data_IF_088889079268
#
_entry.id   IF_088889079268
#
_cell.length_a   1.000
_cell.length_b   1.000
_cell.length_c   1.000
_cell.angle_alpha   90.00
_cell.angle_beta   90.00
_cell.angle_gamma   90.00
#
_symmetry.space_group_name_H-M   'P 1'
#
loop_
_entity.id
_entity.type
_entity.pdbx_description
1 polymer ?
#
# COMPACT_ATOMS: atom_id res chain seq x y z
N UNK A 1 3.51 18.81 20.11
CA UNK A 1 2.96 19.50 19.13
C UNK A 1 1.56 19.14 18.77
N UNK A 2 1.01 20.32 17.90
CA UNK A 2 -0.31 20.14 17.62
C UNK A 2 -0.15 19.75 15.98
N UNK A 3 -0.55 18.29 15.63
CA UNK A 3 -0.23 17.83 14.48
C UNK A 3 -1.98 17.62 13.75
N UNK A 4 -2.07 18.14 12.76
CA UNK A 4 -3.08 17.30 11.41
C UNK A 4 -2.39 16.18 11.18
N UNK A 5 -3.33 15.35 11.49
CA UNK A 5 -2.89 13.64 10.62
C UNK A 5 -4.03 14.25 9.00
N UNK A 6 -3.45 13.24 7.77
CA UNK A 6 -4.31 13.19 6.55
C UNK A 6 -4.01 11.88 6.26
N UNK A 7 -4.87 10.66 6.37
CA UNK A 7 -4.75 9.88 5.87
C UNK A 7 -5.84 8.94 5.71
N UNK A 8 -6.29 7.62 4.79
CA UNK A 8 -7.49 7.27 3.92
C UNK A 8 -7.13 5.68 4.93
N UNK A 9 -6.50 4.66 4.14
CA UNK A 9 -6.60 3.15 4.25
C UNK A 9 -5.93 3.28 5.25
N UNK A 10 -6.06 1.48 5.92
CA UNK A 10 -5.34 1.00 6.99
C UNK A 10 -4.57 0.98 7.20
N UNK A 11 -3.27 1.35 6.05
CA UNK A 11 -2.03 1.82 6.20
C UNK A 11 -1.93 3.00 6.94
N UNK A 12 -2.11 3.59 6.85
CA UNK A 12 -2.17 5.20 7.46
C UNK A 12 -2.55 5.19 9.16
N UNK A 13 -3.36 3.78 9.96
CA UNK A 13 -4.45 3.60 11.07
C UNK A 13 -2.86 3.82 12.07
N UNK A 14 -2.15 2.46 11.83
CA UNK A 14 -0.87 2.86 12.95
C UNK A 14 -0.37 3.69 13.26
N UNK A 15 0.23 4.72 12.43
CA UNK A 15 0.55 6.38 12.03
C UNK A 15 -0.06 7.34 13.13
N UNK A 16 -1.46 6.93 12.95
CA UNK A 16 -2.67 7.65 14.00
C UNK A 16 -2.42 7.48 15.02
N UNK A 17 -2.14 6.44 15.10
CA UNK A 17 -2.33 5.81 16.81
C UNK A 17 -0.65 6.23 17.30
N UNK A 18 -0.04 6.05 16.80
CA UNK A 18 1.46 6.34 17.41
C UNK A 18 1.68 8.51 17.47
N UNK A 19 1.37 8.84 16.47
CA UNK A 19 1.59 10.30 16.54
C UNK A 19 0.32 10.66 17.55
N UNK A 20 -1.22 10.04 18.26
CA UNK A 20 -2.05 10.54 18.78
C UNK A 20 -1.21 10.01 19.96
N UNK A 21 -0.19 9.44 19.91
CA UNK A 21 0.14 8.69 21.65
C UNK A 21 0.81 9.81 22.73
N UNK A 22 1.71 10.86 21.56
CA UNK A 22 2.63 11.46 22.27
C UNK A 22 2.43 12.89 21.82
N UNK A 23 1.55 13.21 20.70
CA UNK A 23 1.28 14.37 20.42
C UNK A 23 -0.21 14.69 20.54
N UNK A 24 -0.58 16.50 20.12
CA UNK A 24 -1.91 16.91 19.89
C UNK A 24 -2.48 16.78 18.87
N UNK A 25 -3.06 15.60 18.04
CA UNK A 25 -3.56 15.13 17.11
C UNK A 25 -5.30 16.51 17.08
N UNK A 26 -4.86 17.52 16.28
CA UNK A 26 -5.69 18.78 16.76
C UNK A 26 -7.18 18.49 15.24
N UNK A 27 -6.59 17.95 14.35
CA UNK A 27 -7.65 17.31 13.54
C UNK A 27 -7.24 16.09 13.00
N UNK A 28 -8.53 15.86 12.16
CA UNK A 28 -7.88 13.94 11.23
C UNK A 28 -8.26 14.35 9.69
N UNK A 29 -7.62 14.84 8.50
CA UNK A 29 -8.06 14.61 6.99
C UNK A 29 -8.36 13.52 6.71
N UNK A 30 -9.18 13.04 6.15
CA UNK A 30 -9.47 11.50 5.39
C UNK A 30 -10.70 11.88 4.07
N UNK A 31 -10.24 10.66 2.96
CA UNK A 31 -11.33 10.64 2.10
C UNK A 31 -12.61 10.58 2.58
N UNK A 32 -13.67 11.21 2.15
CA UNK A 32 -15.49 11.28 2.20
C UNK A 32 -15.64 9.72 1.84
N UNK A 33 -16.47 9.58 3.15
CA UNK A 33 -16.99 8.27 3.05
C UNK A 33 -17.63 7.44 1.56
N UNK A 34 -17.30 6.52 1.30
CA UNK A 34 -17.31 6.05 -0.15
C UNK A 34 -18.39 4.98 0.03
N UNK A 35 -19.93 4.89 -1.02
CA UNK A 35 -20.66 3.63 -1.09
C UNK A 35 -19.65 1.79 -1.20
N UNK A 36 -19.96 0.91 -0.47
CA UNK A 36 -19.35 -0.07 -0.47
C UNK A 36 -20.38 -1.24 0.10
N UNK A 37 -19.97 -2.01 -0.60
CA UNK A 37 -20.54 -3.36 -0.25
C UNK A 37 -21.53 -4.25 -1.08
N UNK A 38 -22.68 -4.86 -0.65
CA UNK A 38 -23.84 -4.85 -1.29
C UNK A 38 -24.86 -4.32 -0.88
N UNK A 39 -25.31 -3.26 -1.62
CA UNK A 39 -26.38 -2.49 -0.99
C UNK A 39 -25.56 -0.64 -0.64
N UNK A 40 -24.55 -0.78 -1.58
CA UNK A 40 -24.03 0.91 -1.36
C UNK A 40 -24.20 1.97 -0.26
N UNK A 41 -24.54 1.14 1.03
CA UNK A 41 -24.67 2.17 1.97
C UNK A 41 -22.68 3.41 2.11
N UNK A 42 -22.96 3.98 2.69
CA UNK A 42 -21.55 5.30 2.73
C UNK A 42 -20.65 4.16 3.91
N UNK A 43 -19.46 3.68 3.59
CA UNK A 43 -18.65 3.23 4.32
C UNK A 43 -17.31 4.56 4.97
N UNK A 44 -17.25 4.37 6.31
CA UNK A 44 -16.21 5.38 6.50
C UNK A 44 -14.99 4.85 6.09
N UNK A 45 -13.92 5.49 6.21
CA UNK A 45 -12.54 5.10 5.71
C UNK A 45 -12.08 4.62 6.96
N UNK A 46 -10.75 3.70 6.81
CA UNK A 46 -10.27 3.02 8.51
C UNK A 46 -9.69 4.33 9.13
N UNK A 47 -9.25 5.43 8.62
CA UNK A 47 -8.63 6.21 9.70
C UNK A 47 -10.01 7.16 10.06
N UNK A 48 -11.18 7.19 9.16
CA UNK A 48 -12.36 8.21 9.60
C UNK A 48 -12.65 7.49 10.96
N UNK A 49 -12.67 6.27 10.94
CA UNK A 49 -13.50 5.05 12.15
C UNK A 49 -12.83 5.59 13.17
N UNK A 50 -11.61 5.10 13.00
CA UNK A 50 -10.13 5.29 13.91
C UNK A 50 -10.17 6.45 14.84
N UNK A 51 -10.48 7.46 14.19
CA UNK A 51 -10.37 8.69 14.76
C UNK A 51 -11.33 8.96 15.40
N UNK A 52 -12.71 8.90 15.23
CA UNK A 52 -14.02 8.84 15.93
C UNK A 52 -13.87 8.12 17.29
N UNK A 53 -13.07 6.60 17.28
CA UNK A 53 -13.17 5.97 18.40
C UNK A 53 -11.89 6.49 19.21
N UNK A 54 -11.42 7.53 18.76
CA UNK A 54 -10.10 8.08 19.51
C UNK A 54 -10.59 9.50 20.09
N UNK A 55 -11.99 9.87 19.71
CA UNK A 55 -12.79 10.90 20.04
C UNK A 55 -12.10 12.62 19.16
N UNK A 56 -10.76 12.29 18.15
CA UNK A 56 -10.55 13.23 17.66
C UNK A 56 -11.37 13.63 16.27
N UNK A 57 -11.46 15.34 16.31
CA UNK A 57 -12.33 16.37 14.86
C UNK A 57 -11.81 15.44 13.56
N UNK A 58 -12.46 14.71 12.52
CA UNK A 58 -12.77 14.06 11.45
C UNK A 58 -13.02 15.79 10.49
N UNK A 59 -12.32 15.36 9.01
CA UNK A 59 -12.76 16.58 8.10
C UNK A 59 -12.71 15.70 6.92
N UNK A 60 -13.39 15.25 5.93
CA UNK A 60 -13.21 14.90 5.23
C UNK A 60 -13.67 15.71 3.83
N UNK A 61 -12.76 16.92 3.26
CA UNK A 61 -13.47 17.39 2.04
C UNK A 61 -12.88 16.67 0.47
N UNK A 62 -13.73 16.95 0.04
CA UNK A 62 -13.77 16.47 -1.43
C UNK A 62 -12.59 16.34 -2.52
N UNK A 63 -11.98 17.71 -1.77
CA UNK A 63 -10.76 18.87 -2.53
C UNK A 63 -10.09 19.55 -1.92
N UNK A 64 -8.95 20.07 -1.48
CA UNK A 64 -8.24 21.04 -0.82
C UNK A 64 -8.19 22.13 -1.78
N UNK A 65 -8.28 22.06 -3.21
CA UNK A 65 -7.65 22.72 -4.32
C UNK A 65 -8.58 24.32 -3.84
N UNK A 66 -10.06 24.27 -3.21
CA UNK A 66 -11.07 25.48 -3.12
C UNK A 66 -10.62 26.44 -1.91
N UNK A 67 -10.20 27.15 -2.13
CA UNK A 67 -9.28 28.53 -1.39
C UNK A 67 -10.23 28.47 0.32
N UNK A 68 -11.73 28.30 0.18
CA UNK A 68 -12.31 28.21 1.39
C UNK A 68 -11.80 27.04 2.18
N UNK A 69 -11.89 25.46 1.70
CA UNK A 69 -10.61 24.55 2.53
C UNK A 69 -9.66 24.65 2.78
N UNK A 70 -8.92 25.28 1.82
CA UNK A 70 -7.23 25.91 2.18
C UNK A 70 -7.46 26.83 3.63
N UNK A 71 -7.63 27.65 3.62
CA UNK A 71 -8.30 29.17 4.62
C UNK A 71 -8.66 27.87 6.21
N UNK A 72 -9.63 27.24 6.01
CA UNK A 72 -10.27 26.39 7.32
C UNK A 72 -9.44 25.52 7.61
N UNK A 73 -8.09 25.01 7.00
CA UNK A 73 -7.40 23.85 7.09
C UNK A 73 -5.75 25.50 7.51
N UNK A 74 -5.78 26.33 7.43
CA UNK A 74 -4.71 26.97 7.88
C UNK A 74 -5.15 27.72 9.28
N UNK A 75 -6.63 28.11 9.37
CA UNK A 75 -6.96 28.35 10.68
C UNK A 75 -6.80 27.18 11.74
N UNK A 76 -6.55 26.13 11.35
CA UNK A 76 -6.45 25.21 12.66
C UNK A 76 -4.94 25.45 13.08
N UNK A 77 -3.95 26.29 12.60
CA UNK A 77 -2.82 26.59 13.16
C UNK A 77 -1.67 25.56 13.24
N UNK A 78 -1.84 24.24 13.09
CA UNK A 78 -0.95 23.44 13.47
C UNK A 78 0.30 23.93 13.00
N UNK A 79 1.50 23.08 14.73
CA UNK A 79 2.71 22.88 14.15
C UNK A 79 3.42 22.22 13.06
N UNK A 80 3.05 20.89 12.76
CA UNK A 80 2.79 19.83 11.21
C UNK A 80 2.03 19.26 11.09
N UNK A 81 1.71 19.05 9.40
CA UNK A 81 0.92 17.96 9.19
C UNK A 81 1.48 16.66 8.91
N UNK A 82 1.09 15.24 9.29
CA UNK A 82 1.78 14.18 9.08
C UNK A 82 0.53 13.50 8.25
N UNK A 83 1.10 13.17 6.68
CA UNK A 83 0.41 12.63 5.53
C UNK A 83 1.14 11.38 5.21
N UNK A 84 0.02 9.79 5.22
CA UNK A 84 -0.28 8.66 5.17
C UNK A 84 -1.19 8.41 3.98
N UNK A 85 -0.85 8.45 2.42
CA UNK A 85 -1.99 7.27 1.95
C UNK A 85 -2.79 8.52 1.81
N UNK A 86 -3.52 9.72 1.45
CA UNK A 86 -4.50 10.13 1.64
C UNK A 86 -4.95 10.44 0.45
N UNK A 87 -4.50 10.59 -0.39
CA UNK A 87 -5.05 10.26 -1.76
C UNK A 87 -5.81 11.67 -2.40
N UNK A 88 -5.67 12.41 -2.10
CA UNK A 88 -5.43 14.14 -2.45
C UNK A 88 -4.30 14.65 -2.52
N UNK A 89 -4.11 15.60 -3.74
CA UNK A 89 -2.99 16.28 -4.39
C UNK A 89 -2.97 17.26 -2.79
N UNK A 90 -2.10 18.45 -2.24
CA UNK A 90 -2.56 19.43 -1.23
C UNK A 90 -1.60 20.11 -2.29
N UNK A 91 -2.29 21.36 -2.63
CA UNK A 91 -1.89 22.27 -2.84
C UNK A 91 -0.43 23.12 -2.25
N UNK A 92 -0.21 24.01 -2.46
CA UNK A 92 0.89 24.74 -2.14
C UNK A 92 0.46 25.77 -0.93
N UNK A 93 -0.44 26.25 -0.67
CA UNK A 93 -1.23 26.68 0.47
C UNK A 93 -1.26 25.92 1.81
N UNK A 94 -1.39 24.78 1.09
CA UNK A 94 -1.70 23.84 2.58
C UNK A 94 -0.55 23.12 3.07
N UNK A 95 0.19 22.98 1.83
CA UNK A 95 1.95 22.74 2.11
C UNK A 95 2.61 23.55 3.06
N UNK A 96 2.51 24.66 2.85
CA UNK A 96 2.90 26.14 3.53
C UNK A 96 2.38 26.43 4.83
N UNK A 97 1.04 25.91 5.18
CA UNK A 97 0.04 26.39 6.32
C UNK A 97 0.98 25.81 7.87
N UNK A 98 1.03 24.79 8.23
CA UNK A 98 2.03 24.37 9.13
C UNK A 98 2.92 24.60 9.45
N UNK A 99 3.02 25.15 10.45
CA UNK A 99 4.96 26.06 10.79
C UNK A 99 6.08 25.18 10.31
N UNK A 100 5.81 23.72 10.41
CA UNK A 100 7.58 22.90 9.66
C UNK A 100 7.06 22.02 8.52
N UNK A 101 5.64 22.76 8.07
CA UNK A 101 5.57 21.99 6.54
C UNK A 101 4.70 20.55 6.89
N UNK A 102 4.77 19.81 5.67
CA UNK A 102 4.19 18.38 5.94
C UNK A 102 5.12 17.78 5.70
N UNK A 103 5.10 16.20 6.34
CA UNK A 103 5.90 15.38 6.46
C UNK A 103 4.73 13.88 6.07
N UNK A 104 5.23 13.15 4.73
CA UNK A 104 4.71 11.82 4.40
C UNK A 104 5.46 10.99 4.23
N UNK A 105 5.16 9.59 5.06
CA UNK A 105 5.24 8.61 5.33
C UNK A 105 4.74 7.79 3.64
N UNK A 106 6.38 7.63 3.23
CA UNK A 106 6.15 7.36 1.75
C UNK A 106 7.19 5.37 1.89
N UNK A 107 5.99 4.40 1.19
CA UNK A 107 6.58 3.30 1.32
C UNK A 107 7.22 2.77 0.31
N UNK A 108 8.72 3.76 0.21
CA UNK A 108 9.67 3.07 -0.79
C UNK A 108 11.33 3.70 -0.29
N UNK A 109 12.28 3.27 -0.48
CA UNK A 109 13.61 3.74 -0.66
C UNK A 109 14.05 5.28 -1.54
N UNK A 110 13.06 6.11 -1.32
CA UNK A 110 13.25 7.54 -2.36
C UNK A 110 14.68 7.56 -2.88
N UNK A 111 14.81 7.46 -4.13
CA UNK A 111 14.23 7.79 -4.96
C UNK A 111 13.28 6.97 -5.68
N UNK A 112 13.42 5.63 -5.97
CA UNK A 112 13.00 4.70 -5.93
C UNK A 112 11.54 4.27 -5.55
N UNK A 113 10.26 4.09 -6.79
CA UNK A 113 8.76 4.20 -6.44
C UNK A 113 8.69 5.31 -6.00
N UNK A 114 9.13 6.09 -6.59
CA UNK A 114 7.74 7.87 -6.43
C UNK A 114 6.96 7.57 -6.88
N UNK A 115 5.46 7.89 -6.22
CA UNK A 115 4.29 7.83 -6.70
C UNK A 115 3.01 6.82 -5.70
N UNK A 116 2.17 6.03 -6.59
CA UNK A 116 1.11 5.72 -6.18
C UNK A 116 0.65 4.30 -5.02
N UNK A 117 1.61 3.52 -5.82
CA UNK A 117 1.98 2.02 -5.95
C UNK A 117 3.02 1.82 -5.52
N UNK A 118 3.93 1.24 -4.38
CA UNK A 118 5.46 1.62 -4.57
C UNK A 118 5.67 0.06 -4.17
N UNK A 119 4.59 -0.20 -2.64
CA UNK A 119 4.99 -1.92 -2.14
C UNK A 119 4.51 -2.58 -3.58
N UNK A 120 3.65 -3.18 -4.31
CA UNK A 120 3.33 -3.87 -5.49
C UNK A 120 4.47 -3.58 -6.58
N UNK A 121 4.81 -2.35 -6.86
CA UNK A 121 5.61 -2.09 -7.70
C UNK A 121 7.22 -2.86 -7.34
N UNK A 122 7.52 -2.76 -6.21
CA UNK A 122 9.06 -3.35 -5.29
C UNK A 122 9.11 -4.83 -5.61
N UNK A 123 7.39 -5.43 -5.67
CA UNK A 123 7.29 -6.94 -5.45
C UNK A 123 7.60 -7.45 -6.77
N UNK A 124 7.00 -6.72 -7.53
CA UNK A 124 6.68 -7.01 -9.08
C UNK A 124 8.05 -6.59 -10.05
N UNK A 125 8.75 -6.31 -9.63
CA UNK A 125 10.17 -5.76 -10.11
C UNK A 125 11.32 -6.53 -9.63
N UNK A 126 10.58 -7.14 -8.58
CA UNK A 126 11.96 -8.24 -7.55
C UNK A 126 12.78 -7.55 -7.23
N UNK A 127 12.85 -6.74 -6.27
CA UNK A 127 13.34 -5.94 -5.69
C UNK A 127 14.06 -6.80 -4.38
N UNK A 128 15.51 -6.87 -3.78
CA UNK A 128 15.59 -7.37 -2.82
C UNK A 128 15.10 -6.43 -1.34
N UNK A 129 15.20 -5.23 -2.05
CA UNK A 129 14.34 -4.42 -0.11
C UNK A 129 13.74 -3.83 -0.83
N UNK A 130 12.92 -2.92 0.56
CA UNK A 130 12.46 -1.90 0.47
C UNK A 130 11.79 -1.41 2.15
N UNK A 131 11.35 -0.40 1.72
CA UNK A 131 11.63 0.21 3.32
C UNK A 131 10.40 1.46 3.42
N UNK A 132 10.68 2.27 4.43
CA UNK A 132 9.90 3.91 4.39
C UNK A 132 10.79 4.63 4.75
N UNK A 133 10.24 5.60 3.72
CA UNK A 133 11.13 6.94 4.19
C UNK A 133 9.87 8.06 4.56
N UNK A 134 10.65 8.89 5.58
CA UNK A 134 9.78 9.99 5.87
C UNK A 134 10.28 11.30 5.24
N UNK A 135 9.43 12.37 4.47
CA UNK A 135 9.98 12.99 3.71
C UNK A 135 9.42 14.09 4.27
N UNK A 136 9.98 15.50 3.70
CA UNK A 136 9.64 16.89 3.65
C UNK A 136 8.80 16.79 2.30
N UNK A 137 7.59 17.18 2.26
CA UNK A 137 6.34 16.68 1.16
C UNK A 137 6.85 18.99 0.60
N UNK A 138 6.72 18.66 -0.76
CA UNK A 138 6.85 19.58 -1.76
C UNK A 138 5.45 19.71 -2.96
N UNK A 139 5.92 20.39 -3.80
CA UNK A 139 4.51 20.34 -4.76
C UNK A 139 4.96 19.30 -5.70
N UNK A 140 6.01 18.63 -5.83
CA UNK A 140 6.27 17.51 -6.91
C UNK A 140 6.26 16.22 -6.51
N UNK A 141 6.10 15.07 -6.98
CA UNK A 141 5.21 14.05 -6.93
C UNK A 141 6.61 13.73 -5.79
N UNK A 142 6.61 13.06 -4.74
CA UNK A 142 7.61 12.51 -3.58
C UNK A 142 8.84 12.95 -4.04
N UNK A 143 9.00 14.31 -4.80
CA UNK A 143 10.57 14.73 -4.64
C UNK A 143 10.88 15.11 -3.69
N UNK A 144 10.37 15.45 -2.43
CA UNK A 144 11.13 16.33 -1.40
C UNK A 144 11.87 15.36 -0.57
N UNK A 145 12.63 16.44 0.16
CA UNK A 145 14.21 16.06 0.65
C UNK A 145 13.27 14.89 1.71
N UNK A 146 14.53 13.74 2.32
CA UNK A 146 13.80 12.71 3.13
C UNK A 146 15.15 12.79 4.17
N UNK A 147 14.29 12.99 5.51
CA UNK A 147 14.58 13.27 6.92
C UNK A 147 15.05 12.31 7.44
N UNK A 148 14.37 11.01 7.86
CA UNK A 148 14.69 9.23 7.94
C UNK A 148 14.01 8.45 6.96
N UNK A 149 15.26 7.17 6.89
CA UNK A 149 15.22 5.89 6.28
C UNK A 149 14.76 4.79 7.17
N UNK A 150 14.30 4.02 6.96
CA UNK A 150 14.35 2.38 7.42
C UNK A 150 14.10 1.56 6.16
N UNK A 151 14.94 0.07 6.68
CA UNK A 151 14.82 -0.46 5.39
C UNK A 151 14.29 -2.04 5.68
N UNK A 152 14.28 -2.76 5.25
CA UNK A 152 13.47 -4.01 5.10
C UNK A 152 13.55 -5.31 4.48
N UNK A 153 14.41 -6.50 4.08
CA UNK A 153 14.21 -7.26 3.17
C UNK A 153 12.53 -7.53 2.66
N UNK A 154 12.76 -8.02 1.29
CA UNK A 154 11.79 -8.44 0.51
C UNK A 154 12.15 -10.22 0.68
N UNK A 155 11.30 -10.67 1.59
CA UNK A 155 11.19 -11.81 1.69
C UNK A 155 10.67 -12.89 0.25
N UNK A 156 10.97 -14.21 -0.25
CA UNK A 156 11.13 -14.66 -1.41
C UNK A 156 8.94 -14.82 -1.50
N UNK A 157 8.57 -15.12 -0.52
CA UNK A 157 7.01 -15.13 -0.39
C UNK A 157 6.04 -13.99 -0.06
N UNK A 158 6.70 -12.78 0.36
CA UNK A 158 5.98 -11.92 0.62
C UNK A 158 5.20 -11.25 -0.26
N UNK A 159 3.93 -11.37 0.04
CA UNK A 159 2.75 -10.31 -0.69
C UNK A 159 2.68 -9.48 -0.63
N UNK A 160 1.87 -8.34 -1.72
CA UNK A 160 1.52 -6.96 -1.25
C UNK A 160 1.28 -6.43 0.57
N UNK A 161 0.31 -7.54 0.91
CA UNK A 161 -0.27 -7.90 1.81
C UNK A 161 0.56 -7.82 3.41
N UNK A 162 1.40 -8.87 2.82
CA UNK A 162 2.32 -9.34 3.73
C UNK A 162 3.22 -8.02 4.41
N UNK A 163 3.61 -7.21 2.83
CA UNK A 163 4.92 -5.89 3.03
C UNK A 163 4.20 -4.83 3.84
N UNK A 164 3.04 -4.82 3.28
CA UNK A 164 2.02 -3.60 3.63
C UNK A 164 2.15 -3.48 4.76
N UNK A 165 1.62 -4.27 5.93
CA UNK A 165 1.43 -4.57 7.18
C UNK A 165 2.73 -4.08 7.89
N UNK A 166 3.87 -5.01 7.77
CA UNK A 166 4.94 -4.52 8.03
C UNK A 166 5.68 -3.15 8.01
N UNK A 167 5.17 -2.33 6.71
CA UNK A 167 5.80 -0.90 6.28
C UNK A 167 5.05 -0.10 7.25
N UNK A 168 3.73 -0.59 7.41
CA UNK A 168 2.14 0.52 7.84
C UNK A 168 2.84 0.70 9.76
N UNK A 169 3.51 -0.38 9.92
CA UNK A 169 3.95 -0.51 11.61
C UNK A 169 5.82 0.04 11.79
N UNK A 170 6.52 -0.33 10.91
CA UNK A 170 7.68 0.84 10.70
C UNK A 170 7.34 2.03 10.19
N UNK A 171 6.41 2.58 9.64
CA UNK A 171 5.82 3.66 9.36
C UNK A 171 5.64 4.20 10.69
N UNK A 172 4.85 3.62 11.65
CA UNK A 172 4.29 4.55 12.79
C UNK A 172 5.74 4.30 13.76
N UNK A 173 6.39 3.55 13.52
CA UNK A 173 7.67 4.01 14.21
C UNK A 173 8.65 4.83 13.80
N UNK A 174 8.65 5.20 12.99
CA UNK A 174 9.92 6.14 12.16
C UNK A 174 9.43 7.60 12.20
N UNK A 175 7.48 7.43 12.09
CA UNK A 175 7.21 9.15 11.72
C UNK A 175 6.98 9.73 13.55
N UNK A 176 7.23 8.63 14.29
CA UNK A 176 6.96 9.17 15.90
C UNK A 176 8.30 9.54 16.18
N UNK A 177 9.74 9.32 15.66
CA UNK A 177 10.53 8.90 16.22
C UNK A 177 11.39 10.24 15.12
N UNK A 178 11.01 10.61 13.90
CA UNK A 178 10.84 11.58 13.05
C UNK A 178 10.32 12.90 13.84
N UNK A 179 9.11 12.88 15.02
CA UNK A 179 8.39 13.81 15.28
C UNK A 179 9.17 14.87 16.63
N UNK A 180 9.88 13.43 17.03
CA UNK A 180 10.38 13.53 18.21
C UNK A 180 11.47 14.15 18.08
N UNK A 181 12.67 13.87 17.07
CA UNK A 181 14.11 14.27 17.07
C UNK A 181 13.99 15.29 15.53
N UNK A 182 12.74 15.90 15.40
CA UNK A 182 12.25 17.10 14.69
C UNK A 182 13.35 18.44 14.67
N UNK A 183 13.67 18.82 15.83
CA UNK A 183 14.61 19.85 15.91
C UNK A 183 15.92 19.75 15.37
N UNK A 184 16.21 18.55 15.43
CA UNK A 184 17.84 17.73 15.14
C UNK A 184 17.88 17.36 13.43
N UNK A 185 17.00 16.58 13.36
CA UNK A 185 16.85 16.35 11.46
C UNK A 185 17.15 17.49 10.72
N UNK A 186 18.01 17.01 9.72
CA UNK A 186 18.33 17.36 7.98
C UNK A 186 18.18 16.73 7.85
N UNK A 187 17.19 17.08 6.41
CA UNK A 187 16.48 16.67 5.42
C UNK A 187 17.82 16.68 4.20
N UNK A 188 17.89 15.67 3.82
CA UNK A 188 18.66 14.99 2.95
C UNK A 188 17.74 14.92 1.37
N UNK A 189 18.71 16.22 0.59
CA UNK A 189 17.89 15.94 -0.93
C UNK A 189 17.99 14.58 -1.22
N UNK A 190 16.85 14.09 -2.48
CA UNK A 190 17.12 12.92 -3.02
C UNK A 190 18.21 12.88 -3.90
N UNK A 191 18.70 12.20 -4.20
CA UNK A 191 19.46 11.81 -5.27
C UNK A 191 18.80 11.74 -6.88
N UNK A 192 19.42 12.24 -8.06
CA UNK A 192 18.93 12.21 -9.11
C UNK A 192 18.51 10.88 -9.96
N UNK A 193 19.97 10.38 -9.77
CA UNK A 193 19.95 9.15 -9.97
C UNK A 193 19.25 8.19 -9.52
N UNK A 194 18.87 6.66 -9.70
CA UNK A 194 17.69 6.12 -9.36
C UNK A 194 16.44 6.07 -9.38
N UNK A 195 15.88 7.23 -9.91
CA UNK A 195 14.82 8.03 -9.74
C UNK A 195 13.48 6.83 -10.81
N UNK A 196 12.70 6.04 -10.13
CA UNK A 196 11.42 5.44 -10.81
C UNK A 196 10.18 5.83 -10.53
N UNK A 197 9.27 5.20 -10.91
CA UNK A 197 7.82 6.13 -10.44
C UNK A 197 6.93 4.54 -10.36
N UNK A 198 6.07 4.53 -9.03
CA UNK A 198 5.40 3.71 -8.49
C UNK A 198 3.67 4.17 -9.42
N UNK A 199 3.47 3.97 -10.48
CA UNK A 199 2.08 4.23 -11.31
C UNK A 199 0.67 3.01 -10.25
N UNK A 200 -0.24 4.05 -10.22
CA UNK A 200 -1.04 2.94 -9.26
C UNK A 200 -1.24 1.84 -10.14
N UNK A 201 -1.86 1.08 -9.93
CA UNK A 201 -2.24 -0.62 -10.21
C UNK A 201 -3.59 -0.33 -10.42
N UNK A 202 -3.28 -1.17 -12.59
CA UNK A 202 -4.98 -0.65 -12.80
C UNK A 202 -5.12 -2.13 -12.98
N UNK A 203 -6.82 -2.69 -13.28
CA UNK A 203 -7.01 -3.85 -13.27
C UNK A 203 -6.53 -4.79 -14.13
N UNK A 204 -6.53 -4.34 -15.13
CA UNK A 204 -5.71 -4.93 -16.12
C UNK A 204 -4.41 -6.09 -16.11
N UNK A 205 -3.76 -5.54 -15.28
CA UNK A 205 -2.53 -5.94 -15.07
C UNK A 205 -2.60 -7.32 -13.85
N UNK A 206 -4.12 -7.39 -13.76
CA UNK A 206 -4.78 -8.78 -12.85
C UNK A 206 -4.72 -9.71 -13.86
N UNK A 207 -4.73 -9.56 -15.36
CA UNK A 207 -4.36 -10.22 -16.32
C UNK A 207 -3.41 -10.98 -16.48
N UNK A 208 -2.58 -12.49 -16.25
CA UNK A 208 -1.29 -12.88 -16.47
C UNK A 208 -1.19 -13.00 -17.87
N UNK A 209 0.31 -12.82 -18.17
CA UNK A 209 0.50 -13.36 -19.64
C UNK A 209 1.42 -14.62 -19.20
N UNK A 210 1.12 -15.94 -19.06
CA UNK A 210 1.87 -17.04 -18.83
C UNK A 210 3.21 -17.49 -19.74
N UNK A 211 2.85 -16.47 -21.00
CA UNK A 211 4.49 -16.42 -21.90
C UNK A 211 5.82 -15.63 -21.26
N UNK A 212 5.81 -15.39 -20.00
CA UNK A 212 6.47 -14.81 -19.33
C UNK A 212 7.57 -15.78 -18.28
N UNK A 213 8.65 -15.57 -18.08
CA UNK A 213 9.23 -16.89 -17.42
C UNK A 213 8.36 -16.11 -16.01
N UNK A 214 8.29 -17.74 -14.85
CA UNK A 214 7.58 -18.00 -13.82
C UNK A 214 8.03 -17.20 -12.91
N UNK A 215 9.51 -16.43 -12.56
CA UNK A 215 9.27 -15.73 -11.64
C UNK A 215 8.58 -14.62 -11.88
N UNK A 216 8.88 -13.92 -13.00
CA UNK A 216 7.78 -12.63 -13.13
C UNK A 216 6.04 -12.86 -12.83
N UNK A 217 6.04 -13.92 -13.37
CA UNK A 217 4.60 -14.35 -13.00
C UNK A 217 4.18 -14.78 -11.95
N UNK A 218 5.10 -15.47 -10.90
CA UNK A 218 4.50 -15.50 -9.36
C UNK A 218 4.89 -14.16 -8.54
N UNK A 219 5.82 -13.13 -8.65
CA UNK A 219 6.08 -11.91 -8.45
C UNK A 219 4.48 -10.69 -9.25
N UNK A 220 4.08 -10.76 -9.51
CA UNK A 220 2.83 -10.30 -10.23
C UNK A 220 1.45 -10.84 -9.38
N UNK A 221 1.58 -11.87 -9.25
CA UNK A 221 0.74 -12.58 -8.36
C UNK A 221 0.48 -12.53 -7.27
N UNK A 222 1.68 -12.26 -6.44
CA UNK A 222 2.24 -11.65 -4.71
C UNK A 222 2.26 -10.48 -4.65
N UNK A 223 2.53 -9.35 -5.84
CA UNK A 223 2.70 -7.82 -5.74
C UNK A 223 0.97 -7.20 -5.83
N UNK A 224 0.49 -8.00 -6.83
CA UNK A 224 -1.09 -7.76 -6.55
C UNK A 224 -2.30 -8.45 -5.96
N UNK A 225 -1.66 -9.09 -4.71
CA UNK A 225 -2.18 -10.25 -3.82
C UNK A 225 -2.62 -9.20 -2.26
N UNK A 226 -3.64 -9.13 -1.88
CA UNK A 226 -5.53 -9.52 -2.18
C UNK A 226 -5.82 -8.58 -3.39
N UNK A 227 -5.47 -7.69 -3.30
CA UNK A 227 -6.44 -7.12 -4.16
C UNK A 227 -4.79 -6.12 -5.86
N UNK A 228 -5.42 -6.36 -6.87
CA UNK A 228 -7.01 -6.14 -7.28
C UNK A 228 -7.27 -7.90 -7.11
N UNK A 229 -6.03 -8.98 -7.23
CA UNK A 229 -5.95 -9.86 -7.35
C UNK A 229 -5.36 -10.65 -8.63
N UNK A 230 -5.00 -11.80 -8.82
CA UNK A 230 -5.59 -12.36 -10.25
C UNK A 230 -5.86 -14.06 -10.09
N UNK A 231 -6.89 -13.52 -11.26
CA UNK A 231 -8.03 -14.64 -11.35
C UNK A 231 -7.57 -15.88 -12.46
N UNK A 232 -7.51 -17.30 -12.54
CA UNK A 232 -7.40 -18.22 -13.51
C UNK A 232 -9.05 -18.76 -13.47
N UNK A 233 -9.59 -18.94 -14.73
CA UNK A 233 -10.62 -20.26 -14.72
C UNK A 233 -9.84 -21.69 -14.41
N UNK A 234 -10.21 -22.70 -13.64
CA UNK A 234 -9.75 -24.15 -13.19
C UNK A 234 -10.75 -25.14 -13.68
N UNK A 235 -10.41 -26.50 -13.13
CA UNK A 235 -11.46 -27.33 -13.44
C UNK A 235 -12.07 -27.43 -12.09
N UNK A 236 -11.27 -26.37 -11.03
CA UNK A 236 -12.02 -26.16 -9.59
C UNK A 236 -13.17 -24.66 -9.17
N UNK A 237 -13.46 -24.41 -10.56
CA UNK A 237 -13.90 -23.40 -11.08
C UNK A 237 -13.30 -22.14 -10.82
N UNK A 238 -13.49 -20.65 -11.05
CA UNK A 238 -12.71 -19.67 -10.79
C UNK A 238 -12.08 -19.63 -9.45
N UNK A 239 -10.81 -19.37 -9.90
CA UNK A 239 -9.58 -19.23 -8.46
C UNK A 239 -8.95 -17.76 -8.67
N UNK A 240 -8.86 -17.04 -7.36
CA UNK A 240 -7.99 -16.03 -7.44
C UNK A 240 -6.86 -16.36 -6.56
N UNK A 241 -5.43 -16.26 -7.53
CA UNK A 241 -4.51 -16.69 -6.88
C UNK A 241 -3.74 -15.73 -6.02
N UNK A 242 -3.60 -15.85 -4.69
CA UNK A 242 -2.92 -15.37 -3.47
C UNK A 242 -1.81 -15.48 -2.92
N UNK A 243 -1.17 -16.43 -3.48
CA UNK A 243 0.30 -16.65 -3.16
C UNK A 243 0.99 -17.77 -4.26
N UNK A 244 2.01 -17.48 -4.45
CA UNK A 244 2.86 -18.33 -5.37
C UNK A 244 4.25 -18.23 -5.94
N UNK A 245 5.07 -19.52 -5.74
CA UNK A 245 6.18 -19.45 -6.45
C UNK A 245 7.29 -20.08 -7.69
N UNK A 246 7.87 -19.74 -7.78
CA UNK A 246 8.14 -20.26 -9.94
C UNK A 246 9.11 -21.73 -8.86
N UNK A 247 8.89 -22.39 -9.78
CA UNK A 247 9.79 -23.77 -9.76
C UNK A 247 9.70 -24.48 -11.05
N UNK A 248 10.77 -25.45 -11.22
CA UNK A 248 10.98 -26.14 -12.54
C UNK A 248 9.68 -26.92 -12.90
N UNK A 249 9.61 -26.70 -14.49
CA UNK A 249 7.99 -27.11 -15.14
C UNK A 249 8.61 -27.03 -16.60
N UNK A 250 7.78 -27.95 -17.26
CA UNK A 250 7.79 -27.45 -18.61
C UNK A 250 6.22 -27.84 -19.37
N UNK A 251 5.89 -27.08 -20.55
CA UNK A 251 4.83 -27.43 -21.18
C UNK A 251 4.03 -25.99 -21.81
N UNK A 252 2.95 -26.21 -22.00
CA UNK A 252 2.72 -25.03 -22.80
C UNK A 252 2.14 -24.07 -21.55
N UNK A 253 2.17 -23.09 -22.10
CA UNK A 253 1.82 -21.55 -21.23
C UNK A 253 0.59 -21.32 -20.66
N UNK A 254 0.48 -21.28 -19.73
CA UNK A 254 -1.04 -21.54 -18.59
C UNK A 254 -1.29 -22.63 -18.92
N UNK A 255 -0.88 -23.93 -19.27
CA UNK A 255 -1.46 -25.57 -18.93
C UNK A 255 -1.14 -25.52 -17.00
N UNK A 256 -2.54 -26.57 -16.80
CA UNK A 256 -1.97 -27.19 -15.43
C UNK A 256 -1.48 -27.97 -15.79
N UNK A 257 0.11 -28.30 -15.12
CA UNK A 257 0.75 -29.91 -15.27
C UNK A 257 0.69 -30.67 -14.34
N UNK A 258 0.67 -30.19 -12.82
CA UNK A 258 -0.30 -30.77 -12.05
C UNK A 258 -0.27 -30.11 -10.41
N UNK A 259 -1.72 -30.45 -9.71
CA UNK A 259 -2.16 -29.99 -9.08
C UNK A 259 -3.00 -28.37 -8.98
N UNK A 260 -2.13 -27.51 -8.70
CA UNK A 260 -2.40 -26.11 -9.10
C UNK A 260 -0.76 -25.36 -9.25
N UNK A 261 -0.17 -26.07 -10.54
CA UNK A 261 1.17 -25.89 -10.94
C UNK A 261 1.07 -25.49 -12.24
N UNK A 262 1.42 -24.39 -12.82
CA UNK A 262 0.93 -23.48 -14.08
C UNK A 262 2.34 -23.34 -14.74
N UNK A 263 2.35 -24.27 -16.12
CA UNK A 263 3.56 -23.96 -17.26
C UNK A 263 3.43 -22.37 -17.24
N UNK A 264 4.70 -21.79 -17.71
CA UNK A 264 4.90 -20.59 -17.96
C UNK A 264 5.96 -20.71 -19.27
N UNK A 265 6.41 -19.45 -19.82
CA UNK A 265 7.36 -19.67 -21.45
C UNK A 265 8.49 -20.09 -20.46
N UNK A 266 9.05 -19.74 -19.38
CA UNK A 266 9.98 -20.54 -18.62
C UNK A 266 10.04 -20.95 -17.36
N UNK A 267 10.37 -22.24 -16.94
CA UNK A 267 9.81 -22.63 -15.54
C UNK A 267 7.96 -23.12 -15.23
N UNK A 268 7.89 -22.73 -14.28
CA UNK A 268 6.52 -23.01 -13.47
C UNK A 268 6.28 -22.36 -12.51
N UNK A 269 5.01 -21.35 -12.36
CA UNK A 269 4.10 -21.62 -11.05
C UNK A 269 3.69 -22.30 -10.48
N UNK A 270 3.99 -22.48 -9.09
CA UNK A 270 3.35 -23.40 -7.94
C UNK A 270 2.43 -22.24 -6.97
N UNK A 271 0.86 -22.52 -7.38
CA UNK A 271 0.34 -21.61 -6.28
C UNK A 271 0.49 -22.33 -4.88
N UNK A 272 0.59 -21.06 -4.13
CA UNK A 272 0.41 -21.90 -2.89
C UNK A 272 -0.60 -21.52 -1.76
N UNK A 273 -1.36 -20.50 -1.75
CA UNK A 273 -2.52 -20.13 -1.59
C UNK A 273 -3.41 -19.54 -2.37
N UNK A 274 -4.69 -19.81 -2.74
CA UNK A 274 -5.79 -19.50 -3.93
C UNK A 274 -7.13 -19.14 -3.08
N UNK A 275 -8.30 -18.45 -2.90
CA UNK A 275 -9.09 -18.39 -3.37
C UNK A 275 -10.38 -18.93 -4.11
N UNK A 276 -11.40 -19.70 -3.73
CA UNK A 276 -12.79 -19.31 -4.54
C UNK A 276 -13.84 -18.45 -4.83
N UNK A 277 -14.35 -18.36 -5.71
CA UNK A 277 -15.23 -16.96 -5.42
C UNK A 277 -16.01 -17.10 -4.45
N UNK A 278 -16.79 -16.06 -3.87
CA UNK A 278 -17.36 -16.50 -2.10
C UNK A 278 -17.04 -17.10 -1.43
N UNK A 279 -15.88 -17.24 -1.27
CA UNK A 279 -14.97 -18.19 -0.06
C UNK A 279 -13.89 -17.89 0.36
N UNK A 280 -13.89 -18.73 1.77
CA UNK A 280 -12.11 -17.90 2.18
C UNK A 280 -10.99 -18.28 1.40
N UNK A 281 -9.73 -17.70 1.38
CA UNK A 281 -8.57 -18.09 1.54
C UNK A 281 -8.51 -19.36 1.71
N UNK A 282 -7.56 -20.49 1.49
CA UNK A 282 -6.83 -21.52 2.00
C UNK A 282 -5.54 -21.95 1.15
N UNK A 283 -5.01 -23.09 1.84
CA UNK A 283 -3.96 -23.20 1.08
C UNK A 283 -3.96 -24.33 -0.65
N UNK A 284 -3.57 -24.40 -1.56
CA UNK A 284 -3.44 -24.82 -2.41
C UNK A 284 -4.29 -26.39 -1.69
N UNK A 285 -3.03 -27.16 -1.15
CA UNK A 285 -3.35 -28.20 -0.72
C UNK A 285 -4.54 -28.90 -0.39
N UNK A 286 -5.18 -27.96 0.27
CA UNK A 286 -6.66 -28.31 0.67
C UNK A 286 -7.59 -27.94 0.03
N UNK A 287 -7.17 -27.12 -0.77
CA UNK A 287 -8.48 -26.81 -2.13
C UNK A 287 -8.53 -27.84 -2.75
N UNK A 288 -7.58 -28.54 -3.33
CA UNK A 288 -7.29 -29.63 -4.28
C UNK A 288 -7.89 -31.44 -3.70
N UNK A 289 -7.64 -31.18 -1.65
CA UNK A 289 -8.40 -32.33 -1.18
C UNK A 289 -10.16 -32.44 -1.11
N UNK A 290 -10.68 -30.54 -0.96
CA UNK A 290 -11.60 -30.84 -0.66
C UNK A 290 -12.39 -30.75 -2.17
N UNK A 291 -11.52 -31.06 -3.58
CA UNK A 291 -11.89 -31.26 -4.52
C UNK A 291 -11.99 -32.63 -5.04
N UNK A 292 -11.12 -33.48 -4.40
CA UNK A 292 -11.33 -35.24 -4.14
C UNK A 292 -12.75 -35.45 -3.66
N UNK A 293 -12.55 -34.77 -2.63
CA UNK A 293 -14.04 -35.35 -1.71
C UNK A 293 -15.13 -35.28 -2.33
N UNK A 294 -15.80 -34.09 -3.12
CA UNK A 294 -16.73 -34.10 -3.61
C UNK A 294 -17.19 -34.79 -5.34
N UNK A 295 -16.13 -35.82 -5.33
CA UNK A 295 -16.52 -36.72 -6.60
C UNK A 295 -16.34 -38.35 -6.22
N UNK A 296 -16.83 -38.25 -5.21
CA UNK A 296 -16.98 -39.80 -4.30
C UNK A 296 -18.34 -39.52 -3.86
#
# INVERSE_FOLDING_TARGET
MRVIFMGTPDFSVPALEAVHAEHDVVCVYTQPPRPAGRGKKPRLTPVHARAEALGLEVRHPASLKDPAAQAEFAAIQADIAVVVAYGLILPQAVLDAPRNGCLNIHASLLPRWRGAAPIQRAIMAGDAETGICIMQMEAGLDTGPVLLRDTIPIAPLDTAQTLHDRLSQMGARLIARALAELPALRATAQPEDGVTYAAKIDKSEARLDWTRPAEEVARQIRGLSPFPGVWIDSPLGRLKLLNARAVDGDGTPGAILHGLTLACGTGAVEVLEAQREGKRAMSAEDLLRGAGSARG
#
